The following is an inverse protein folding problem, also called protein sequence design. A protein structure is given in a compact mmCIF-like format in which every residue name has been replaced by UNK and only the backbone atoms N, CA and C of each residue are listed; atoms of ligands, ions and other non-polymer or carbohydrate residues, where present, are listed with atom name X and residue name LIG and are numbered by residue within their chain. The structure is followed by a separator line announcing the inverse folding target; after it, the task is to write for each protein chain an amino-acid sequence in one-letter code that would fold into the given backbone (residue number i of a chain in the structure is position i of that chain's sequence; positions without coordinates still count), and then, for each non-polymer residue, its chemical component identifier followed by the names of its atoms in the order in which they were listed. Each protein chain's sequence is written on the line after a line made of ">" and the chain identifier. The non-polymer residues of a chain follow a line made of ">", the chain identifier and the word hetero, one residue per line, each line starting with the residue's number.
data_IF_662204716086
#
_entry.id   IF_662204716086
#
_cell.length_a   1.000
_cell.length_b   1.000
_cell.length_c   1.000
_cell.angle_alpha   90.00
_cell.angle_beta   90.00
_cell.angle_gamma   90.00
#
_symmetry.space_group_name_H-M   'P 1'
#
loop_
_entity.id
_entity.type
_entity.pdbx_description
1 polymer ?
#
# COMPACT_ATOMS: atom_id res chain seq x y z
N UNK A 1 -0.86 -7.76 -23.24
CA UNK A 1 0.47 -7.45 -22.31
C UNK A 1 1.61 -6.50 -23.37
N UNK A 2 1.50 -5.84 -23.55
CA UNK A 2 2.60 -5.23 -24.51
C UNK A 2 4.29 -5.16 -24.38
N UNK A 3 4.86 -5.50 -24.84
CA UNK A 3 6.38 -5.40 -24.48
C UNK A 3 6.95 -4.51 -25.71
N UNK A 4 7.42 -3.44 -25.19
CA UNK A 4 7.77 -2.35 -26.01
C UNK A 4 9.64 -2.65 -26.01
N UNK A 5 9.63 -3.53 -27.33
CA UNK A 5 10.98 -3.63 -27.59
C UNK A 5 11.78 -2.49 -28.56
N UNK A 6 10.58 -2.14 -29.24
CA UNK A 6 11.09 -0.96 -30.27
C UNK A 6 12.25 -0.09 -29.77
N UNK A 7 12.03 0.25 -28.33
CA UNK A 7 12.80 1.17 -27.43
C UNK A 7 14.30 0.88 -27.49
N UNK A 8 14.78 -0.07 -27.59
CA UNK A 8 15.97 -1.04 -27.20
C UNK A 8 17.21 -0.55 -28.21
N UNK A 9 17.88 -0.32 -27.79
CA UNK A 9 19.19 0.56 -28.97
C UNK A 9 19.77 -0.79 -29.26
N UNK A 10 20.43 -0.84 -30.62
CA UNK A 10 20.65 -1.30 -31.86
C UNK A 10 22.24 -2.41 -31.05
N UNK A 11 23.05 -1.80 -29.95
CA UNK A 11 24.02 -2.31 -29.28
C UNK A 11 23.47 -3.62 -28.04
N UNK A 12 22.37 -4.06 -27.62
CA UNK A 12 21.44 -4.69 -27.04
C UNK A 12 21.43 -6.05 -28.11
N UNK A 13 21.86 -7.01 -27.38
CA UNK A 13 21.06 -7.98 -28.01
C UNK A 13 19.69 -8.16 -28.12
N UNK A 14 19.43 -8.46 -28.95
CA UNK A 14 17.54 -8.66 -29.26
C UNK A 14 16.98 -10.01 -27.86
N UNK A 15 17.57 -10.70 -27.57
CA UNK A 15 17.50 -12.40 -26.80
C UNK A 15 17.32 -11.48 -25.33
N UNK A 16 17.48 -9.96 -24.86
CA UNK A 16 16.93 -9.39 -23.66
C UNK A 16 15.95 -9.86 -22.90
N UNK A 17 15.19 -9.74 -23.59
CA UNK A 17 13.70 -9.49 -23.08
C UNK A 17 13.24 -10.70 -23.86
N UNK A 18 12.55 -11.83 -22.56
CA UNK A 18 12.01 -12.63 -23.73
C UNK A 18 10.30 -12.73 -23.02
N UNK A 19 9.59 -13.24 -24.11
CA UNK A 19 8.02 -13.32 -23.17
C UNK A 19 7.81 -14.69 -23.13
N UNK A 20 7.18 -14.84 -22.17
CA UNK A 20 7.07 -16.26 -21.66
C UNK A 20 5.05 -16.47 -22.36
N UNK A 21 4.76 -17.18 -23.44
CA UNK A 21 3.32 -17.51 -24.01
C UNK A 21 2.51 -18.59 -23.35
N UNK A 22 3.14 -19.55 -22.56
CA UNK A 22 2.42 -20.60 -22.24
C UNK A 22 2.23 -20.82 -20.62
N UNK A 23 1.23 -20.56 -19.68
CA UNK A 23 1.30 -20.80 -18.19
C UNK A 23 2.06 -21.96 -17.73
N UNK A 24 1.89 -22.87 -18.32
CA UNK A 24 2.31 -24.71 -18.32
C UNK A 24 4.14 -24.29 -18.00
N UNK A 25 4.43 -23.22 -18.62
CA UNK A 25 6.28 -23.10 -18.44
C UNK A 25 6.41 -22.44 -17.03
N UNK A 26 5.35 -21.36 -16.75
CA UNK A 26 5.65 -21.31 -15.01
C UNK A 26 6.54 -21.82 -14.21
N UNK A 27 6.10 -23.19 -14.03
CA UNK A 27 6.37 -24.08 -12.94
C UNK A 27 8.21 -24.50 -13.13
N UNK A 28 8.16 -24.76 -14.76
CA UNK A 28 9.16 -25.14 -15.14
C UNK A 28 10.88 -23.73 -15.02
N UNK A 29 9.99 -22.83 -15.35
CA UNK A 29 10.92 -21.63 -14.62
C UNK A 29 11.47 -21.39 -13.72
N UNK A 30 10.09 -21.71 -12.94
CA UNK A 30 10.67 -21.51 -10.91
C UNK A 30 11.40 -22.52 -10.52
N UNK A 31 11.57 -23.07 -10.84
CA UNK A 31 12.64 -24.35 -10.80
C UNK A 31 14.31 -23.90 -11.21
N UNK A 32 14.75 -22.69 -12.12
CA UNK A 32 15.73 -21.98 -12.69
C UNK A 32 16.46 -21.50 -11.49
N UNK A 33 16.97 -21.57 -10.52
CA UNK A 33 17.59 -21.10 -9.19
C UNK A 33 19.16 -20.80 -9.42
N UNK A 34 19.34 -21.54 -10.76
CA UNK A 34 20.65 -21.94 -11.19
C UNK A 34 21.36 -20.08 -12.36
N UNK A 35 19.92 -19.59 -13.00
CA UNK A 35 19.60 -18.91 -14.19
C UNK A 35 19.18 -17.71 -13.58
N UNK A 36 17.76 -17.62 -13.24
CA UNK A 36 16.95 -17.03 -12.58
C UNK A 36 17.33 -16.12 -11.18
N UNK A 37 17.71 -15.25 -10.95
CA UNK A 37 18.17 -14.60 -9.63
C UNK A 37 17.41 -13.52 -8.74
N UNK A 38 15.88 -13.49 -9.88
CA UNK A 38 14.91 -12.81 -8.77
C UNK A 38 13.89 -12.95 -9.59
N UNK A 39 12.47 -12.91 -8.82
CA UNK A 39 11.19 -13.09 -9.43
C UNK A 39 10.32 -12.08 -9.09
N UNK A 40 9.41 -11.05 -9.87
CA UNK A 40 8.54 -10.45 -9.21
C UNK A 40 6.93 -10.71 -9.64
N UNK A 41 6.63 -11.48 -8.40
CA UNK A 41 5.33 -11.72 -9.10
C UNK A 41 4.04 -10.61 -8.70
N UNK A 42 3.23 -10.01 -9.89
CA UNK A 42 2.17 -9.08 -10.16
C UNK A 42 1.00 -10.09 -10.24
N UNK A 43 -0.30 -9.83 -8.87
CA UNK A 43 -1.28 -10.43 -9.16
C UNK A 43 -1.81 -10.23 -7.49
N UNK A 44 -2.49 -11.43 -7.09
CA UNK A 44 -3.51 -11.63 -6.19
C UNK A 44 -2.44 -12.25 -5.06
N UNK A 45 -2.85 -11.79 -3.84
CA UNK A 45 -1.49 -12.63 -2.49
C UNK A 45 -1.71 -13.55 -2.93
N UNK A 46 -2.82 -14.91 -3.04
CA UNK A 46 -2.74 -16.00 -3.40
C UNK A 46 -1.25 -16.46 -4.28
N UNK A 47 -1.75 -15.40 -5.60
CA UNK A 47 -0.39 -16.14 -6.40
C UNK A 47 1.16 -15.71 -6.02
N UNK A 48 1.27 -14.23 -5.32
CA UNK A 48 2.59 -13.97 -4.47
C UNK A 48 2.48 -15.04 -4.06
N UNK A 49 1.86 -15.75 -2.31
CA UNK A 49 2.23 -16.85 -1.64
C UNK A 49 2.83 -18.12 -2.23
N UNK A 50 2.05 -18.61 -3.26
CA UNK A 50 2.18 -20.24 -4.12
C UNK A 50 3.51 -19.63 -4.83
N UNK A 51 3.58 -18.76 -5.84
CA UNK A 51 5.29 -18.38 -6.19
C UNK A 51 6.40 -18.58 -5.16
N UNK A 52 6.22 -18.13 -3.85
CA UNK A 52 7.22 -17.78 -2.43
C UNK A 52 7.37 -19.52 -2.34
N UNK A 53 5.88 -19.89 -2.29
CA UNK A 53 6.51 -21.49 -1.33
C UNK A 53 6.55 -22.65 -2.85
N UNK A 54 6.76 -22.39 -4.04
CA UNK A 54 7.20 -23.01 -5.17
C UNK A 54 8.32 -23.03 -5.56
N UNK A 55 9.69 -22.25 -5.09
CA UNK A 55 10.30 -21.41 -5.97
C UNK A 55 11.66 -21.18 -5.54
N UNK A 56 13.19 -21.94 -5.07
CA UNK A 56 14.09 -21.30 -4.08
C UNK A 56 14.64 -19.67 -4.97
N UNK A 57 14.27 -19.44 -6.27
CA UNK A 57 14.46 -18.06 -6.51
C UNK A 57 14.00 -16.92 -5.71
N UNK A 58 14.96 -15.93 -4.97
CA UNK A 58 14.46 -14.69 -4.42
C UNK A 58 13.28 -13.79 -4.78
N UNK A 59 11.88 -14.30 -4.12
CA UNK A 59 10.64 -13.44 -4.83
C UNK A 59 10.61 -12.23 -3.87
N UNK A 60 10.75 -11.35 -5.00
CA UNK A 60 10.08 -9.57 -4.54
C UNK A 60 9.25 -9.20 -4.34
N UNK A 61 8.17 -9.66 -3.43
CA UNK A 61 6.51 -8.97 -3.78
C UNK A 61 5.66 -9.22 -2.29
N UNK A 62 5.49 -8.65 -2.32
CA UNK A 62 4.06 -8.23 -1.08
C UNK A 62 3.16 -9.52 -1.39
N UNK A 63 2.25 -9.96 0.01
CA UNK A 63 1.76 -10.64 -0.21
C UNK A 63 0.63 -10.47 0.93
N UNK A 64 0.40 -9.18 1.42
CA UNK A 64 -0.70 -8.76 2.00
C UNK A 64 -0.62 -6.91 1.63
N UNK A 65 -1.64 -6.41 1.84
CA UNK A 65 -2.27 -4.98 1.50
C UNK A 65 -3.18 -4.42 2.00
N UNK A 66 -2.80 -4.57 3.98
CA UNK A 66 -3.96 -3.56 4.90
C UNK A 66 -3.03 -2.39 5.48
N UNK A 67 -3.83 -1.75 4.88
CA UNK A 67 -3.46 -0.63 5.17
C UNK A 67 -4.67 0.51 6.26
N UNK A 68 -4.24 0.96 7.07
CA UNK A 68 -4.37 2.21 8.21
C UNK A 68 -4.88 3.24 8.04
N UNK A 69 -5.39 4.23 8.40
CA UNK A 69 -5.68 5.71 8.00
C UNK A 69 -5.85 5.98 9.79
N UNK A 70 -5.11 6.62 10.20
CA UNK A 70 -5.32 7.47 11.86
C UNK A 70 -5.55 8.73 11.82
N UNK A 71 -6.80 9.25 12.51
CA UNK A 71 -7.29 10.69 12.41
C UNK A 71 -7.14 11.22 13.80
N UNK A 72 -6.03 11.64 14.20
CA UNK A 72 -5.54 12.56 15.54
C UNK A 72 -6.43 13.51 15.89
N UNK A 73 -6.85 13.78 17.14
CA UNK A 73 -8.14 14.60 17.79
C UNK A 73 -7.17 16.27 17.33
N UNK A 74 -6.14 16.47 17.28
CA UNK A 74 -5.57 17.51 16.30
C UNK A 74 -5.53 17.38 15.01
N UNK A 75 -6.37 16.91 14.15
CA UNK A 75 -6.36 16.76 12.72
C UNK A 75 -7.37 17.77 12.44
N UNK A 76 -6.81 18.68 10.94
CA UNK A 76 -8.10 19.44 10.43
C UNK A 76 -8.65 18.28 9.36
N UNK A 77 -10.22 18.36 10.19
CA UNK A 77 -10.95 17.79 9.58
C UNK A 77 -11.20 17.38 8.11
N UNK A 78 -11.22 18.60 7.72
CA UNK A 78 -11.13 18.51 5.98
C UNK A 78 -9.94 18.04 5.17
N UNK A 79 -9.23 18.61 5.75
CA UNK A 79 -7.85 17.61 5.60
C UNK A 79 -8.04 16.25 5.67
N UNK A 80 -8.15 15.49 6.61
CA UNK A 80 -8.36 14.03 6.89
C UNK A 80 -9.85 13.48 6.35
N UNK A 81 -10.96 14.71 5.82
CA UNK A 81 -11.76 13.72 4.80
C UNK A 81 -11.40 13.50 3.48
N UNK A 82 -10.73 14.44 3.01
CA UNK A 82 -9.65 14.29 1.84
C UNK A 82 -8.87 13.20 1.34
N UNK A 83 -8.39 13.31 2.23
CA UNK A 83 -7.53 12.02 2.71
C UNK A 83 -8.03 10.52 2.87
N UNK A 84 -8.80 10.37 3.37
CA UNK A 84 -9.57 9.38 3.95
C UNK A 84 -10.52 9.03 2.97
N UNK A 85 -11.26 9.80 1.94
CA UNK A 85 -11.94 9.53 0.71
C UNK A 85 -11.17 8.86 -0.62
N UNK A 86 -9.80 10.03 -0.49
CA UNK A 86 -8.98 9.18 -1.79
C UNK A 86 -8.39 8.27 -1.78
N UNK A 87 -8.12 7.24 0.42
CA UNK A 87 -7.41 5.86 0.22
C UNK A 87 -8.27 4.82 -0.10
N UNK A 88 -10.03 5.51 -0.20
CA UNK A 88 -11.12 4.01 0.14
C UNK A 88 -11.13 4.00 -1.52
N UNK A 89 -11.77 5.34 -1.66
CA UNK A 89 -12.67 5.28 -3.16
C UNK A 89 -12.18 5.41 -4.56
N UNK A 90 -11.24 6.04 -4.55
CA UNK A 90 -10.44 6.45 -5.69
C UNK A 90 -10.55 4.81 -6.45
N UNK A 91 -9.66 4.04 -5.81
CA UNK A 91 -9.36 2.53 -6.68
C UNK A 91 -9.42 1.35 -5.23
N UNK A 92 -10.56 0.80 -4.58
CA UNK A 92 -10.72 0.28 -3.89
C UNK A 92 -10.31 -1.37 -3.68
N UNK A 93 -9.73 -1.47 -4.87
CA UNK A 93 -9.18 -2.90 -5.53
C UNK A 93 -7.63 -2.97 -5.07
N UNK A 94 -7.33 -1.89 -5.14
CA UNK A 94 -5.77 -1.20 -4.95
C UNK A 94 -5.17 -2.16 -3.62
N UNK A 95 -3.59 -2.74 -3.44
CA UNK A 95 -3.50 -2.97 -2.42
C UNK A 95 -3.31 -2.11 -1.29
N UNK A 96 -3.27 -0.79 -1.27
CA UNK A 96 -2.82 0.33 -0.73
C UNK A 96 -4.07 1.12 -0.37
N UNK A 97 -5.33 0.71 -0.97
CA UNK A 97 -6.61 1.29 -0.80
C UNK A 97 -6.36 1.33 1.10
N UNK A 98 -7.44 1.96 1.77
CA UNK A 98 -7.60 1.91 3.17
C UNK A 98 -8.63 0.63 3.52
N UNK A 99 -7.78 -0.43 4.12
CA UNK A 99 -8.72 -1.14 4.84
C UNK A 99 -10.23 -0.74 6.33
N UNK A 100 -8.97 -0.03 7.40
CA UNK A 100 -9.34 0.29 8.47
C UNK A 100 -9.25 2.07 8.57
N UNK A 101 -10.13 2.46 9.13
CA UNK A 101 -9.85 4.48 9.51
C UNK A 101 -10.10 3.79 11.10
N UNK A 102 -9.21 4.29 11.66
CA UNK A 102 -8.96 4.29 13.14
C UNK A 102 -8.87 6.19 13.39
N UNK A 103 -9.83 6.38 14.56
CA UNK A 103 -10.27 7.72 14.92
C UNK A 103 -10.09 7.88 16.36
N UNK A 104 -9.23 8.96 17.08
CA UNK A 104 -9.21 9.29 18.10
C UNK A 104 -10.46 9.55 18.53
N UNK A 105 -10.91 8.61 20.24
CA UNK A 105 -11.54 8.91 20.48
C UNK A 105 -12.70 10.15 20.69
N UNK A 106 -11.60 11.06 21.19
CA UNK A 106 -12.63 12.65 21.38
C UNK A 106 -13.26 12.98 20.06
N UNK A 107 -12.94 13.07 19.01
CA UNK A 107 -13.63 12.85 17.65
C UNK A 107 -14.84 12.32 17.58
N UNK A 108 -15.05 11.24 18.16
CA UNK A 108 -16.02 10.43 18.55
C UNK A 108 -17.59 11.54 18.29
N UNK A 109 -17.28 12.60 18.63
CA UNK A 109 -18.98 13.51 18.77
C UNK A 109 -18.58 14.84 17.89
N UNK A 110 -18.13 14.35 16.95
CA UNK A 110 -17.60 15.69 15.84
C UNK A 110 -18.20 16.11 14.39
N UNK A 111 -19.38 16.61 14.52
CA UNK A 111 -19.83 17.01 13.11
C UNK A 111 -18.41 16.26 11.96
N UNK A 112 -17.29 16.65 11.70
CA UNK A 112 -16.37 16.21 10.64
C UNK A 112 -16.38 14.75 10.97
N UNK A 113 -16.17 13.85 11.39
CA UNK A 113 -16.11 12.23 11.75
C UNK A 113 -17.75 12.17 11.05
N UNK A 114 -18.67 12.67 11.01
CA UNK A 114 -20.22 12.60 10.77
C UNK A 114 -19.91 12.52 9.70
N UNK A 115 -19.31 13.35 8.69
CA UNK A 115 -19.15 13.90 7.87
C UNK A 115 -18.71 13.21 6.73
N UNK A 116 -17.04 12.69 7.44
CA UNK A 116 -16.67 11.78 6.61
C UNK A 116 -17.17 9.97 6.66
N UNK A 117 -17.64 9.66 7.85
CA UNK A 117 -18.49 8.33 7.62
C UNK A 117 -20.18 8.75 6.59
N UNK A 118 -20.49 9.83 6.69
CA UNK A 118 -21.78 10.03 5.72
C UNK A 118 -21.25 9.47 4.53
N UNK A 119 -19.91 10.23 3.72
CA UNK A 119 -19.84 10.58 2.25
C UNK A 119 -19.02 9.09 1.93
N UNK A 120 -18.29 8.24 3.07
CA UNK A 120 -17.89 6.66 3.04
C UNK A 120 -19.10 5.66 2.42
N UNK A 121 -20.14 5.81 3.25
CA UNK A 121 -21.62 5.25 2.90
C UNK A 121 -21.63 5.62 1.63
N UNK A 122 -21.73 6.87 1.45
CA UNK A 122 -21.89 7.11 -0.15
C UNK A 122 -21.49 6.63 -1.02
N UNK A 123 -19.94 6.63 -0.76
CA UNK A 123 -19.45 5.63 -1.85
C UNK A 123 -19.29 4.16 -1.67
N UNK A 124 -20.75 3.46 -1.04
CA UNK A 124 -21.02 2.10 -1.08
C UNK A 124 -20.38 1.18 -0.05
N UNK A 125 -19.18 2.25 1.50
CA UNK A 125 -19.01 1.33 2.46
C UNK A 125 -19.29 1.18 2.88
N UNK A 126 -20.17 0.04 3.73
CA UNK A 126 -20.95 -0.07 4.79
C UNK A 126 -19.68 -0.06 6.01
N UNK A 127 -20.07 0.87 6.83
CA UNK A 127 -19.01 1.28 7.51
C UNK A 127 -18.58 -0.26 9.07
N UNK A 128 -18.52 -1.12 8.33
CA UNK A 128 -18.58 -2.42 9.33
C UNK A 128 -16.94 -2.72 9.92
N UNK A 129 -16.31 -2.10 9.92
CA UNK A 129 -14.60 -1.81 10.51
C UNK A 129 -13.95 -0.48 10.62
N UNK A 130 -15.18 0.00 11.33
CA UNK A 130 -14.58 1.63 12.19
C UNK A 130 -14.10 0.67 13.93
N UNK A 131 -13.07 -0.15 13.74
CA UNK A 131 -12.62 -0.64 15.17
C UNK A 131 -12.38 0.75 15.80
N UNK A 132 -13.38 1.00 17.24
CA UNK A 132 -12.87 1.84 17.70
C UNK A 132 -12.41 1.32 18.88
N UNK A 133 -11.01 1.82 18.77
CA UNK A 133 -9.74 1.38 19.77
C UNK A 133 -10.06 2.37 21.06
N UNK A 134 -10.81 2.17 22.06
CA UNK A 134 -10.64 2.69 23.05
C UNK A 134 -9.24 2.05 23.91
N UNK A 135 -8.03 2.86 24.60
CA UNK A 135 -7.02 3.03 24.83
C UNK A 135 -6.16 1.65 24.46
N UNK A 136 -5.89 1.57 23.65
CA UNK A 136 -4.67 0.96 22.98
C UNK A 136 -3.68 0.54 23.90
N UNK A 137 -3.55 -0.62 25.21
CA UNK A 137 -2.12 -0.89 26.07
C UNK A 137 -1.01 -0.90 24.81
N UNK A 138 0.05 -0.33 25.62
CA UNK A 138 1.51 -0.16 24.86
C UNK A 138 2.03 -0.80 23.69
N UNK A 139 1.70 -2.23 23.12
CA UNK A 139 2.59 -3.19 22.34
C UNK A 139 2.49 -2.78 21.13
N UNK A 140 1.47 -2.50 20.49
CA UNK A 140 2.16 -1.56 19.22
C UNK A 140 2.35 -0.45 19.11
N UNK A 141 2.04 0.33 20.25
CA UNK A 141 2.62 1.41 19.90
C UNK A 141 4.26 1.25 20.23
N UNK A 142 4.76 0.21 20.83
CA UNK A 142 6.28 0.01 20.64
C UNK A 142 6.58 -0.38 19.64
N UNK A 143 5.81 -1.72 18.42
CA UNK A 143 6.27 -2.08 17.11
C UNK A 143 6.30 -0.90 16.16
N UNK A 144 5.12 0.50 16.38
CA UNK A 144 4.83 1.62 15.76
C UNK A 144 6.17 2.57 16.30
N UNK A 145 6.77 2.60 17.42
CA UNK A 145 7.65 3.54 17.41
C UNK A 145 9.06 2.81 17.05
N UNK A 146 9.33 1.86 16.46
CA UNK A 146 10.54 1.69 15.70
C UNK A 146 10.78 2.10 13.98
N UNK A 147 9.37 3.07 13.87
CA UNK A 147 9.27 3.48 12.70
C UNK A 147 7.98 4.26 12.72
N UNK A 148 8.30 5.24 14.02
CA UNK A 148 7.29 6.48 13.48
C UNK A 148 7.57 7.63 13.04
N UNK A 149 7.09 8.25 11.89
CA UNK A 149 6.90 9.57 11.55
C UNK A 149 5.84 10.54 12.20
N UNK A 150 6.34 11.24 13.30
CA UNK A 150 5.40 11.88 13.83
C UNK A 150 5.12 13.56 13.18
N UNK A 151 3.75 14.23 12.80
CA UNK A 151 3.48 14.91 12.45
C UNK A 151 3.23 16.09 13.30
N UNK A 152 4.63 16.79 14.35
CA UNK A 152 4.82 17.82 14.84
C UNK A 152 5.14 19.15 14.17
N UNK A 153 4.69 20.37 14.40
CA UNK A 153 5.24 21.79 13.83
C UNK A 153 6.35 22.31 13.99
N UNK A 154 7.09 22.78 12.49
CA UNK A 154 8.39 23.74 12.36
C UNK A 154 9.25 23.24 11.57
N UNK A 155 9.24 23.80 10.84
CA UNK A 155 11.02 24.04 9.65
C UNK A 155 12.21 22.88 9.45
N UNK A 156 11.83 22.73 8.10
CA UNK A 156 13.28 22.45 7.36
C UNK A 156 14.57 21.31 7.79
N UNK A 157 14.44 20.56 6.98
CA UNK A 157 15.64 19.48 7.18
C UNK A 157 14.97 18.55 5.90
N UNK A 158 16.31 18.67 4.87
CA UNK A 158 16.83 18.18 3.62
C UNK A 158 16.10 16.98 3.19
N UNK A 159 15.89 16.66 1.99
CA UNK A 159 15.26 15.25 0.79
C UNK A 159 16.90 14.41 1.57
N UNK A 160 16.98 13.02 1.97
CA UNK A 160 17.16 12.25 1.20
C UNK A 160 18.02 10.85 2.24
N UNK A 161 16.92 10.10 1.90
CA UNK A 161 16.63 8.56 2.45
C UNK A 161 15.52 8.08 3.54
N UNK A 162 15.47 7.15 3.43
CA UNK A 162 14.78 5.69 3.85
C UNK A 162 13.68 5.72 4.39
N UNK A 163 12.87 5.29 3.64
CA UNK A 163 11.09 4.79 2.52
C UNK A 163 10.72 3.64 4.35
N UNK A 164 9.71 4.04 5.07
CA UNK A 164 9.07 2.94 6.00
C UNK A 164 7.90 3.44 6.10
N UNK A 165 6.55 3.16 5.39
CA UNK A 165 5.46 2.43 5.14
C UNK A 165 4.64 3.40 6.33
N UNK A 166 4.57 4.31 6.44
CA UNK A 166 2.90 4.74 6.71
C UNK A 166 3.20 6.13 6.33
N UNK A 167 2.01 6.66 5.51
CA UNK A 167 1.69 7.71 4.88
C UNK A 167 2.02 7.73 3.20
N UNK A 168 1.17 7.24 2.52
CA UNK A 168 1.48 7.98 1.11
C UNK A 168 -0.20 8.50 0.31
N UNK A 169 -0.79 8.93 0.98
CA UNK A 169 -1.83 10.00 0.35
C UNK A 169 -1.38 11.41 0.49
N UNK A 170 -0.30 11.71 0.05
CA UNK A 170 0.48 13.08 -0.03
C UNK A 170 0.97 13.27 -1.81
N UNK A 171 1.13 12.13 -2.21
CA UNK A 171 1.35 12.74 -3.67
C UNK A 171 0.62 13.27 -5.13
N UNK A 172 -1.00 13.21 -4.74
CA UNK A 172 -1.80 14.38 -5.52
C UNK A 172 -2.22 14.88 -5.16
N UNK A 173 -2.08 16.00 -4.05
CA UNK A 173 -2.39 17.64 -3.50
C UNK A 173 -1.02 17.94 -4.01
N UNK A 174 0.03 18.16 -4.66
CA UNK A 174 1.10 19.14 -4.17
C UNK A 174 1.21 18.77 -5.71
N UNK A 175 0.71 18.41 -7.06
CA UNK A 175 1.20 18.34 -8.54
C UNK A 175 -0.36 18.85 -9.12
#
# INVERSE_FOLDING_TARGET
>A
MMVIVGSIPDNVGKKLIGLVTSRDDIPNLLRLDDVIGLVIPRGSNKLVSQIKESTKIPVLGHADGICHVYVDKSANMDMAKRIVLDAKIDYPAACNAMETLLVHKDLMKTKGLDDIIMELRGGGFDSYHLELLMLWRFSVFQKCRQFGYFIHHHRRINWILNVYLILLIVMRLIL
#
